data_IF_473720397234
#
_entry.id   IF_473720397234
#
_cell.length_a   1.000
_cell.length_b   1.000
_cell.length_c   1.000
_cell.angle_alpha   90.00
_cell.angle_beta   90.00
_cell.angle_gamma   90.00
#
_symmetry.space_group_name_H-M   'P 1'
#
loop_
_entity.id
_entity.type
_entity.pdbx_description
1 polymer ?
#
# COMPACT_ATOMS: atom_id res chain seq x y z
N UNK A 1 -8.72 -5.82 27.61
CA UNK A 1 -6.94 -5.63 27.42
C UNK A 1 -7.01 -5.66 25.91
N UNK A 2 -6.11 -4.14 25.52
CA UNK A 2 -5.95 -3.63 24.46
C UNK A 2 -4.41 -4.17 24.16
N UNK A 3 -4.20 -5.26 23.06
CA UNK A 3 -2.31 -5.24 23.06
C UNK A 3 -1.89 -4.84 21.63
N UNK A 4 -1.06 -4.42 22.04
CA UNK A 4 0.10 -3.81 20.98
C UNK A 4 1.34 -4.03 20.30
N UNK A 5 1.59 -3.93 19.26
CA UNK A 5 3.13 -4.73 18.89
C UNK A 5 4.32 -3.53 19.08
N UNK A 6 3.89 -2.37 19.23
CA UNK A 6 5.11 -1.51 19.49
C UNK A 6 4.25 -0.67 20.65
N UNK A 7 5.55 0.39 21.19
CA UNK A 7 4.96 1.45 22.16
C UNK A 7 4.47 2.74 21.32
N UNK A 8 4.80 2.81 19.74
CA UNK A 8 4.40 3.99 19.55
C UNK A 8 2.72 3.35 19.19
N UNK A 9 2.35 2.06 19.07
CA UNK A 9 0.63 2.01 19.05
C UNK A 9 -0.27 2.69 20.30
N UNK A 10 0.70 1.95 21.24
CA UNK A 10 0.08 2.14 22.72
C UNK A 10 0.09 4.18 22.89
N UNK A 11 1.02 4.69 22.51
CA UNK A 11 1.09 6.22 22.59
C UNK A 11 -0.39 6.89 21.87
N UNK A 12 -0.11 6.48 20.43
CA UNK A 12 -1.33 6.62 19.78
C UNK A 12 -2.73 6.35 20.36
N UNK A 13 -2.92 5.45 20.97
CA UNK A 13 -4.16 4.98 21.52
C UNK A 13 -4.36 5.71 22.99
N UNK A 14 -3.53 6.03 23.75
CA UNK A 14 -3.19 7.14 24.58
C UNK A 14 -4.11 8.24 24.10
N UNK A 15 -3.45 8.80 23.40
CA UNK A 15 -3.93 9.82 22.81
C UNK A 15 -5.10 9.80 21.86
N UNK A 16 -6.10 9.50 21.84
CA UNK A 16 -7.32 8.61 21.58
C UNK A 16 -7.12 9.04 19.60
N UNK A 17 -5.75 9.06 19.18
CA UNK A 17 -6.25 8.94 17.46
C UNK A 17 -6.87 7.90 16.72
N UNK A 18 -7.26 8.08 15.90
CA UNK A 18 -8.36 6.65 15.09
C UNK A 18 -6.94 6.30 14.21
N UNK A 19 -7.51 4.94 14.80
CA UNK A 19 -6.24 4.24 13.31
C UNK A 19 -6.62 4.08 12.55
N UNK A 20 -8.39 4.03 11.88
CA UNK A 20 -8.78 4.54 10.45
C UNK A 20 -8.33 5.40 9.79
N UNK A 21 -7.78 6.53 10.49
CA UNK A 21 -7.57 8.00 10.01
C UNK A 21 -5.56 7.84 9.74
N UNK A 22 -4.69 6.90 10.52
CA UNK A 22 -3.34 6.82 10.45
C UNK A 22 -3.10 6.11 8.78
N UNK A 23 -2.42 7.26 8.09
CA UNK A 23 -1.98 6.64 6.58
C UNK A 23 -1.11 5.26 7.11
N UNK A 24 -0.56 5.17 8.28
CA UNK A 24 0.44 3.71 8.40
C UNK A 24 -0.07 2.23 8.86
N UNK A 25 -1.47 2.29 9.23
CA UNK A 25 -2.50 1.54 9.72
C UNK A 25 -3.14 1.02 8.58
N UNK A 26 -3.29 -0.29 8.39
CA UNK A 26 -3.66 -1.33 7.48
C UNK A 26 -5.48 -0.87 7.25
N UNK A 27 -5.11 0.11 6.25
CA UNK A 27 -6.79 0.80 6.05
C UNK A 27 -7.09 0.02 4.80
N UNK A 28 -8.26 0.44 4.59
CA UNK A 28 -9.09 -0.03 3.17
C UNK A 28 -8.74 0.41 1.95
N UNK A 29 -8.11 -0.20 0.88
CA UNK A 29 -7.77 0.45 -0.23
C UNK A 29 -6.49 -0.11 -0.43
N UNK A 30 -5.57 -0.43 0.42
CA UNK A 30 -4.14 -0.32 0.32
C UNK A 30 -3.52 -2.58 0.23
N UNK A 31 -4.65 -2.91 1.00
CA UNK A 31 -4.63 -4.29 0.76
C UNK A 31 -5.95 -5.21 0.45
N UNK A 32 -6.12 -6.19 -0.44
CA UNK A 32 -7.31 -7.06 -1.03
C UNK A 32 -8.00 -7.55 -0.03
N UNK A 33 -9.47 -6.44 0.48
CA UNK A 33 -10.15 -6.86 1.68
C UNK A 33 -10.63 -7.81 1.63
N UNK A 34 -11.33 -8.21 0.45
CA UNK A 34 -12.02 -9.37 0.44
C UNK A 34 -11.61 -10.71 -0.55
N UNK A 35 -10.90 -11.68 0.48
CA UNK A 35 -10.50 -12.95 -0.20
C UNK A 35 -10.86 -13.69 0.23
N UNK A 36 -10.97 -15.03 -0.62
CA UNK A 36 -11.36 -16.28 0.19
C UNK A 36 -10.26 -17.00 1.17
N UNK A 37 -9.20 -17.02 1.12
CA UNK A 37 -8.16 -17.40 1.94
C UNK A 37 -8.22 -16.68 3.35
N UNK A 38 -8.78 -15.10 3.29
CA UNK A 38 -8.91 -14.88 4.84
C UNK A 38 -10.19 -15.08 5.92
N UNK A 39 -11.39 -16.06 4.58
CA UNK A 39 -12.21 -16.85 5.72
C UNK A 39 -11.89 -18.16 6.76
N UNK A 40 -10.24 -18.73 6.04
CA UNK A 40 -9.45 -19.60 6.88
C UNK A 40 -8.87 -18.96 7.92
N UNK A 41 -8.57 -17.75 8.33
CA UNK A 41 -8.22 -17.19 9.49
C UNK A 41 -9.16 -17.11 10.67
N UNK A 42 -10.37 -17.85 10.45
CA UNK A 42 -11.51 -17.13 11.72
C UNK A 42 -10.71 -17.84 12.63
N UNK A 43 -11.11 -17.02 13.56
CA UNK A 43 -10.97 -17.44 15.35
C UNK A 43 -11.99 -18.63 15.22
N UNK A 44 -11.87 -20.22 16.18
CA UNK A 44 -12.60 -20.93 15.84
C UNK A 44 -12.95 -21.42 17.20
N UNK A 45 -14.45 -20.71 18.22
CA UNK A 45 -14.13 -21.01 19.69
C UNK A 45 -14.21 -22.38 20.32
N UNK A 46 -14.64 -23.23 19.41
CA UNK A 46 -15.11 -24.56 19.84
C UNK A 46 -13.75 -25.36 19.76
N UNK A 47 -12.91 -25.97 21.16
CA UNK A 47 -11.86 -26.90 20.84
C UNK A 47 -12.05 -28.49 19.98
N UNK A 48 -11.04 -28.03 19.19
CA UNK A 48 -11.21 -29.62 18.35
C UNK A 48 -10.42 -30.42 19.14
N UNK A 49 -11.41 -32.01 19.48
CA UNK A 49 -10.82 -32.80 20.10
C UNK A 49 -10.43 -34.11 19.49
N UNK A 50 -8.52 -34.04 20.29
CA UNK A 50 -7.81 -34.81 19.09
C UNK A 50 -8.11 -36.08 18.87
N UNK A 51 -9.11 -36.73 18.69
CA UNK A 51 -9.31 -38.27 18.09
C UNK A 51 -8.83 -38.25 17.16
N UNK A 52 -7.45 -39.62 16.55
CA UNK A 52 -6.89 -40.26 15.84
C UNK A 52 -7.45 -40.00 14.31
N UNK A 53 -8.54 -39.31 13.68
CA UNK A 53 -8.88 -38.93 12.88
C UNK A 53 -8.79 -37.23 12.07
N UNK A 54 -8.21 -36.63 13.52
CA UNK A 54 -7.73 -35.52 13.10
C UNK A 54 -6.05 -35.26 12.97
N UNK A 55 -5.56 -35.92 13.38
CA UNK A 55 -4.28 -36.15 13.08
C UNK A 55 -3.95 -35.94 11.81
N UNK A 56 -4.65 -36.56 11.13
CA UNK A 56 -4.66 -36.66 9.53
C UNK A 56 -5.08 -35.05 8.81
N UNK A 57 -5.50 -34.08 9.29
CA UNK A 57 -6.08 -32.91 9.43
C UNK A 57 -5.23 -31.74 9.68
N UNK A 58 -4.83 -31.75 10.57
CA UNK A 58 -3.82 -31.07 11.62
C UNK A 58 -2.42 -31.58 11.28
N UNK A 59 -2.08 -32.57 10.85
CA UNK A 59 -1.12 -33.21 10.00
C UNK A 59 0.08 -32.81 8.97
N UNK A 60 0.60 -33.43 8.38
CA UNK A 60 1.40 -33.15 7.27
C UNK A 60 0.43 -32.27 6.20
N UNK A 61 -0.75 -32.94 5.89
CA UNK A 61 -1.48 -32.50 4.81
C UNK A 61 -2.07 -30.83 5.47
N UNK A 62 -2.54 -31.03 6.28
CA UNK A 62 -2.92 -29.45 6.91
C UNK A 62 -2.06 -28.07 6.42
N UNK A 63 -0.88 -28.50 6.86
CA UNK A 63 0.69 -27.79 7.02
C UNK A 63 0.61 -27.56 5.63
N UNK A 64 0.59 -28.63 4.67
CA UNK A 64 0.99 -27.98 3.34
C UNK A 64 -0.11 -26.99 2.64
N UNK A 65 -1.38 -27.41 3.01
CA UNK A 65 -2.40 -26.79 2.77
C UNK A 65 -2.40 -25.07 2.98
N UNK A 66 -2.05 -25.13 4.51
CA UNK A 66 -1.72 -23.78 4.85
C UNK A 66 -0.38 -23.00 3.90
N UNK A 67 0.65 -23.47 3.84
CA UNK A 67 1.19 -23.05 2.85
C UNK A 67 1.10 -22.63 1.95
N UNK A 68 0.59 -23.77 1.05
CA UNK A 68 -0.37 -23.36 -0.70
C UNK A 68 -1.26 -22.10 -0.60
N UNK A 69 -2.10 -22.08 0.64
CA UNK A 69 -2.75 -20.86 0.88
C UNK A 69 -2.33 -19.79 0.91
N UNK A 70 -0.67 -19.67 1.82
CA UNK A 70 -0.40 -18.08 2.10
C UNK A 70 0.49 -17.58 0.46
N UNK A 71 1.02 -19.10 0.20
CA UNK A 71 1.53 -19.02 -1.56
C UNK A 71 0.71 -17.90 -1.83
N UNK A 72 -0.60 -18.50 -2.40
CA UNK A 72 -2.03 -17.35 -3.05
C UNK A 72 -2.48 -16.27 -2.55
N UNK A 73 -2.35 -15.94 -0.93
CA UNK A 73 -2.54 -15.27 -0.59
C UNK A 73 -1.70 -14.04 -1.05
N UNK A 74 -0.79 -14.30 -0.66
CA UNK A 74 0.68 -13.36 -1.15
C UNK A 74 0.73 -13.25 -2.42
N UNK A 75 0.80 -13.99 -3.94
CA UNK A 75 0.22 -13.85 -4.90
C UNK A 75 -0.82 -12.78 -5.53
N UNK A 76 -1.97 -13.42 -4.80
CA UNK A 76 -3.33 -12.19 -5.00
C UNK A 76 -2.84 -10.65 -4.53
N UNK A 77 -2.52 -10.87 -3.54
CA UNK A 77 -1.71 -9.15 -2.87
C UNK A 77 -0.99 -8.71 -3.71
N UNK A 78 0.10 -9.97 -4.03
CA UNK A 78 0.91 -8.59 -5.33
C UNK A 78 0.55 -8.07 -6.41
N UNK A 79 -0.37 -9.31 -7.49
CA UNK A 79 -1.28 -8.73 -8.63
C UNK A 79 -1.74 -7.36 -8.28
N UNK A 80 -3.12 -7.18 -6.77
CA UNK A 80 -3.63 -6.60 -6.58
C UNK A 80 -2.45 -5.13 -6.64
N UNK A 81 -1.77 -5.17 -5.57
CA UNK A 81 -0.50 -4.01 -5.62
C UNK A 81 0.05 -3.50 -6.92
N UNK A 82 0.21 -4.56 -8.01
CA UNK A 82 0.98 -4.58 -9.06
C UNK A 82 -0.16 -3.67 -9.99
N UNK A 83 -1.23 -3.76 -9.92
CA UNK A 83 -2.81 -3.30 -11.00
C UNK A 83 -3.00 -2.03 -10.24
N UNK A 84 -2.92 -1.88 -8.85
CA UNK A 84 -3.16 -0.86 -8.30
C UNK A 84 -1.56 0.41 -8.68
N UNK A 85 -0.90 0.38 -8.46
CA UNK A 85 0.17 0.88 -9.25
C UNK A 85 0.23 1.30 -10.78
N UNK A 86 -0.26 0.37 -11.62
CA UNK A 86 -0.50 0.15 -12.84
C UNK A 86 -1.40 1.27 -13.33
N UNK A 87 -2.12 1.34 -12.64
CA UNK A 87 -3.32 2.63 -12.79
C UNK A 87 -3.15 4.12 -12.43
N UNK A 88 -2.92 4.16 -11.04
CA UNK A 88 -1.93 4.79 -10.54
C UNK A 88 -0.94 6.05 -11.45
N UNK A 89 -0.29 5.31 -12.34
CA UNK A 89 0.94 5.58 -13.12
C UNK A 89 0.60 6.22 -14.58
N UNK A 90 -0.43 5.52 -14.62
CA UNK A 90 -1.20 5.82 -16.03
C UNK A 90 -2.01 7.44 -15.60
N UNK A 91 -2.63 7.19 -14.98
CA UNK A 91 -3.30 8.70 -14.10
C UNK A 91 -2.15 9.54 -14.07
N UNK A 92 -0.91 9.29 -13.56
CA UNK A 92 -0.32 10.10 -13.13
C UNK A 92 0.25 10.82 -14.77
N UNK A 93 1.10 9.91 -15.55
CA UNK A 93 1.69 10.81 -16.26
C UNK A 93 -0.16 11.09 -17.64
N UNK A 94 -1.08 11.31 -17.74
CA UNK A 94 -2.32 11.70 -18.06
C UNK A 94 -2.23 13.69 -17.16
N UNK A 95 -2.20 13.34 -16.03
CA UNK A 95 -2.20 14.40 -15.02
C UNK A 95 -0.62 15.56 -15.36
N UNK A 96 0.27 14.74 -15.34
CA UNK A 96 0.98 15.41 -16.11
C UNK A 96 1.64 16.09 -17.23
N UNK A 97 0.73 15.58 -18.02
CA UNK A 97 0.82 15.95 -19.73
C UNK A 97 -0.21 17.28 -19.46
N UNK A 98 -1.15 16.99 -18.83
CA UNK A 98 -2.19 18.10 -18.61
C UNK A 98 -1.53 19.33 -17.90
N UNK A 99 -0.86 18.96 -17.05
CA UNK A 99 0.06 19.83 -15.77
C UNK A 99 0.86 20.70 -17.01
N UNK A 100 1.65 19.98 -17.55
CA UNK A 100 2.48 20.18 -18.64
C UNK A 100 2.19 21.29 -19.95
N UNK A 101 1.00 21.24 -20.26
CA UNK A 101 0.05 21.74 -21.29
C UNK A 101 -0.45 22.94 -20.63
N UNK A 102 -0.75 22.70 -19.82
CA UNK A 102 -0.98 23.99 -18.94
C UNK A 102 -0.06 25.15 -18.62
N UNK A 103 0.97 24.60 -18.44
CA UNK A 103 2.03 25.52 -17.85
C UNK A 103 2.65 26.33 -19.13
N UNK A 104 2.72 25.15 -20.17
CA UNK A 104 3.13 26.18 -21.87
C UNK A 104 2.46 27.24 -22.04
N UNK A 105 1.05 26.83 -21.47
CA UNK A 105 -0.09 28.12 -22.22
C UNK A 105 0.15 29.19 -20.93
N UNK A 106 0.22 28.86 -19.78
CA UNK A 106 0.90 30.02 -18.89
C UNK A 106 1.95 30.66 -18.96
N UNK A 107 3.14 29.95 -19.49
CA UNK A 107 4.20 30.62 -19.65
C UNK A 107 5.02 30.27 -21.44
N UNK A 108 4.33 30.56 -21.97
CA UNK A 108 5.04 30.47 -23.34
C UNK A 108 6.60 30.14 -23.86
N UNK A 109 6.97 29.64 -23.76
CA UNK A 109 8.44 28.87 -24.38
C UNK A 109 9.35 30.77 -24.55
N UNK A 110 8.96 31.43 -25.10
CA UNK A 110 9.54 32.73 -25.35
C UNK A 110 9.79 33.53 -24.27
N UNK A 111 8.93 33.48 -23.20
CA UNK A 111 9.42 34.11 -21.79
C UNK A 111 10.32 33.47 -20.98
N UNK A 112 10.38 32.09 -21.34
CA UNK A 112 11.70 31.22 -20.55
C UNK A 112 12.94 31.75 -21.01
N UNK A 113 13.08 31.65 -22.89
CA UNK A 113 14.60 32.28 -23.41
C UNK A 113 14.46 33.57 -23.18
N UNK A 114 13.62 33.80 -22.93
CA UNK A 114 14.13 35.87 -22.28
C UNK A 114 14.88 35.57 -20.62
N UNK A 115 14.08 35.13 -19.62
CA UNK A 115 14.82 35.07 -18.44
C UNK A 115 15.90 34.37 -18.30
N UNK A 116 16.62 33.40 -19.57
CA UNK A 116 17.52 33.34 -19.79
C UNK A 116 19.15 33.74 -19.95
N UNK A 117 18.63 34.42 -21.21
CA UNK A 117 19.30 35.52 -21.72
C UNK A 117 19.62 36.91 -20.60
N UNK A 118 18.56 37.13 -19.41
CA UNK A 118 18.83 38.60 -19.10
C UNK A 118 19.71 38.01 -17.40
N UNK A 119 19.83 36.91 -17.30
CA UNK A 119 20.77 35.80 -16.24
C UNK A 119 22.36 35.52 -16.30
N UNK A 120 22.89 35.70 -17.99
CA UNK A 120 23.80 35.57 -18.28
C UNK A 120 25.25 36.94 -18.71
N UNK A 121 24.44 37.68 -18.12
CA UNK A 121 25.22 38.72 -18.43
C UNK A 121 26.56 39.58 -17.19
N UNK A 122 26.27 39.14 -15.88
CA UNK A 122 26.78 39.62 -14.75
C UNK A 122 28.01 38.88 -14.11
N UNK A 123 28.94 38.60 -14.36
CA UNK A 123 30.16 38.81 -13.80
C UNK A 123 31.41 38.41 -14.71
N UNK A 124 31.65 39.65 -14.84
CA UNK A 124 33.56 39.58 -15.52
C UNK A 124 33.68 41.28 -14.97
N UNK A 125 34.40 41.36 -13.55
CA UNK A 125 34.83 42.78 -13.13
C UNK A 125 35.12 42.81 -12.29
N UNK A 126 36.46 42.58 -11.84
CA UNK A 126 37.70 43.41 -11.08
C UNK A 126 38.95 42.41 -11.23
#
# INVERSE_FOLDING_TARGET
MCRFGRSQCHKAFQKKCNPRRARQSKRGGIELTLDLSLGLKKITDEPVNYKKKKKKSFGKPGIKAMNKMEENDVRRQSFFTANSLKNKKNKGKELRKAADDRSQRQHPSHQIISSWSEGSGGCIGS
#
